data_IF_255368419094
#
_entry.id   IF_255368419094
#
_cell.length_a   1.000
_cell.length_b   1.000
_cell.length_c   1.000
_cell.angle_alpha   90.00
_cell.angle_beta   90.00
_cell.angle_gamma   90.00
#
_symmetry.space_group_name_H-M   'P 1'
#
loop_
_entity.id
_entity.type
_entity.pdbx_description
1 polymer ?
#
# COMPACT_ATOMS: atom_id res chain seq x y z
N UNK A 1 -21.94 -20.86 51.27
CA UNK A 1 -22.13 -19.21 51.34
C UNK A 1 -21.33 -18.86 50.24
N UNK A 2 -22.04 -17.92 49.50
CA UNK A 2 -21.21 -17.07 48.60
C UNK A 2 -20.83 -16.16 49.40
N UNK A 3 -19.47 -14.91 48.79
CA UNK A 3 -19.59 -14.58 47.62
C UNK A 3 -18.15 -14.39 46.57
N UNK A 4 -17.88 -14.20 45.12
CA UNK A 4 -17.90 -13.26 44.30
C UNK A 4 -17.20 -12.23 44.26
N UNK A 5 -16.61 -12.12 42.83
CA UNK A 5 -16.06 -11.06 42.00
C UNK A 5 -14.60 -11.46 41.98
N UNK A 6 -13.46 -11.09 41.25
CA UNK A 6 -13.55 -10.68 39.88
C UNK A 6 -12.55 -11.12 38.84
N UNK A 7 -12.91 -10.57 37.22
CA UNK A 7 -11.94 -10.92 36.22
C UNK A 7 -10.70 -9.58 36.33
N UNK A 8 -9.60 -10.06 35.68
CA UNK A 8 -8.53 -9.01 35.07
C UNK A 8 -7.55 -10.05 34.69
N UNK A 9 -7.05 -10.05 33.38
CA UNK A 9 -6.40 -9.07 32.91
C UNK A 9 -6.56 -9.86 31.67
N UNK A 10 -7.26 -9.23 30.46
CA UNK A 10 -6.87 -9.45 29.11
C UNK A 10 -5.91 -8.26 28.40
N UNK A 11 -4.41 -8.07 28.60
CA UNK A 11 -3.45 -7.49 28.25
C UNK A 11 -3.80 -7.74 26.46
N UNK A 12 -4.36 -7.25 25.66
CA UNK A 12 -4.58 -6.87 24.38
C UNK A 12 -3.77 -5.76 24.35
N UNK A 13 -2.70 -5.45 23.89
CA UNK A 13 -1.81 -3.84 23.95
C UNK A 13 -2.31 -3.16 22.77
N UNK A 14 -3.19 -2.19 23.00
CA UNK A 14 -3.42 -1.53 22.36
C UNK A 14 -2.51 -0.77 21.19
N UNK A 15 -2.19 -1.36 20.27
CA UNK A 15 -1.87 -0.85 18.51
C UNK A 15 -2.29 0.64 18.37
N UNK A 16 -1.33 1.32 18.85
CA UNK A 16 -2.09 2.70 18.46
C UNK A 16 -1.23 3.28 17.22
N UNK A 17 -1.88 2.37 16.29
CA UNK A 17 -2.25 2.87 14.58
C UNK A 17 -3.20 3.87 14.78
N UNK A 18 -2.38 5.03 13.70
CA UNK A 18 -3.45 6.21 13.78
C UNK A 18 -3.45 6.23 11.88
N UNK A 19 -5.26 5.19 12.11
CA UNK A 19 -5.73 4.55 10.84
C UNK A 19 -6.31 5.98 10.45
N UNK A 20 -5.75 6.38 9.41
CA UNK A 20 -6.95 7.31 8.44
C UNK A 20 -7.78 6.76 7.62
N UNK A 21 -8.85 6.31 7.47
CA UNK A 21 -9.66 5.97 6.94
C UNK A 21 -10.60 6.43 6.31
N UNK A 22 -10.47 6.10 4.60
CA UNK A 22 -11.44 6.63 3.86
C UNK A 22 -11.46 5.29 3.24
N UNK A 23 -12.65 4.78 2.87
CA UNK A 23 -12.26 3.81 2.52
C UNK A 23 -12.48 3.74 1.00
N UNK A 24 -11.38 3.69 0.05
CA UNK A 24 -11.47 3.70 -1.50
C UNK A 24 -9.76 3.04 -0.91
N UNK A 25 -9.95 2.16 -1.74
CA UNK A 25 -8.57 0.73 -2.48
C UNK A 25 -7.37 0.83 -1.31
N UNK A 26 -7.39 1.73 -0.45
CA UNK A 26 -5.36 1.71 -0.36
C UNK A 26 -5.62 2.34 1.43
N UNK A 27 -5.19 1.88 2.20
CA UNK A 27 -4.63 2.42 3.45
C UNK A 27 -3.08 2.17 3.79
N UNK A 28 -2.71 3.31 4.34
CA UNK A 28 -0.78 3.55 4.71
C UNK A 28 -0.21 3.73 6.12
N UNK A 29 -0.04 2.39 6.65
CA UNK A 29 0.73 2.28 8.14
C UNK A 29 2.44 2.46 8.08
N UNK A 30 2.37 3.00 8.75
CA UNK A 30 4.47 3.11 9.64
C UNK A 30 4.42 2.20 10.73
N UNK A 31 5.26 0.76 10.22
CA UNK A 31 5.32 -0.09 10.86
C UNK A 31 6.15 0.38 12.39
N UNK A 32 6.36 -0.45 13.43
CA UNK A 32 6.82 -0.05 14.70
C UNK A 32 8.72 -0.11 14.26
N UNK A 33 8.86 -0.43 12.91
CA UNK A 33 10.78 -0.52 12.96
C UNK A 33 10.55 0.59 12.10
N UNK A 34 9.82 1.41 11.59
CA UNK A 34 9.75 2.61 10.77
C UNK A 34 9.56 2.22 9.15
N UNK A 35 9.15 0.82 9.04
CA UNK A 35 9.25 0.59 7.78
C UNK A 35 7.62 0.79 7.10
N UNK A 36 7.35 1.67 6.14
CA UNK A 36 5.86 1.52 5.16
C UNK A 36 5.16 -0.21 5.46
N UNK A 37 4.11 0.29 5.61
CA UNK A 37 3.04 -0.75 5.35
C UNK A 37 1.41 0.00 4.49
N UNK A 38 1.50 -1.07 3.08
CA UNK A 38 0.21 -0.42 2.39
C UNK A 38 -1.03 -1.68 2.51
N UNK A 39 -1.95 -1.34 2.61
CA UNK A 39 -2.97 -2.94 2.50
C UNK A 39 -3.69 -1.93 1.29
N UNK A 40 -3.73 -3.12 0.50
CA UNK A 40 -5.15 -2.88 -0.82
C UNK A 40 -6.60 -3.26 -0.28
N UNK A 41 -7.72 -2.77 -0.60
CA UNK A 41 -9.50 -2.83 0.63
C UNK A 41 -10.23 -2.76 -1.20
N UNK A 42 -10.85 -4.24 -1.15
CA UNK A 42 -11.62 -4.21 -2.09
C UNK A 42 -13.09 -4.25 -1.37
N UNK A 43 -13.92 -3.27 -1.92
CA UNK A 43 -15.73 -3.39 -1.20
C UNK A 43 -15.38 -3.41 0.47
N UNK A 44 -14.78 -3.20 1.13
CA UNK A 44 -14.24 -3.44 2.85
C UNK A 44 -13.66 -4.64 2.94
N UNK A 45 -13.08 -5.18 2.21
CA UNK A 45 -12.35 -6.48 2.05
C UNK A 45 -10.73 -6.63 1.78
N UNK A 46 -9.79 -6.58 2.94
CA UNK A 46 -8.32 -6.83 2.25
C UNK A 46 -8.32 -7.73 1.40
N UNK A 47 -7.28 -7.25 0.54
CA UNK A 47 -7.05 -8.34 -0.36
C UNK A 47 -5.54 -8.57 -0.35
N UNK A 48 -5.01 -7.33 -0.34
CA UNK A 48 -3.39 -7.41 -0.45
C UNK A 48 -2.91 -7.02 0.80
N UNK A 49 -1.52 -7.14 1.15
CA UNK A 49 -0.36 -6.37 1.94
C UNK A 49 0.67 -6.37 1.31
N UNK A 50 1.56 -4.93 1.04
CA UNK A 50 2.74 -4.70 0.55
C UNK A 50 3.45 -4.32 2.36
N UNK A 51 4.41 -4.87 2.32
CA UNK A 51 5.24 -4.62 3.45
C UNK A 51 6.71 -4.14 2.86
N UNK A 52 7.52 -2.82 2.90
CA UNK A 52 8.25 -2.60 2.70
C UNK A 52 9.67 -3.50 3.66
N UNK A 53 11.00 -3.75 2.78
CA UNK A 53 11.79 -4.38 3.03
C UNK A 53 13.10 -3.59 3.52
N UNK A 54 14.17 -4.29 3.98
CA UNK A 54 15.43 -3.56 4.43
C UNK A 54 16.24 -2.75 3.29
N UNK A 55 16.10 -3.47 2.15
CA UNK A 55 17.07 -2.54 0.93
C UNK A 55 15.27 -1.95 0.05
N UNK A 56 14.25 -0.97 0.91
CA UNK A 56 13.64 -0.55 0.37
C UNK A 56 12.74 -0.96 -0.69
N UNK A 57 12.60 -2.47 -1.13
CA UNK A 57 12.13 -3.77 -2.13
C UNK A 57 10.57 -3.33 -1.20
N UNK A 58 9.89 -4.57 -1.77
CA UNK A 58 8.43 -4.54 -1.39
C UNK A 58 7.89 -6.33 -1.58
N UNK A 59 7.56 -6.44 -0.21
CA UNK A 59 7.07 -7.80 -0.14
C UNK A 59 5.76 -7.58 -0.13
N UNK A 60 5.02 -8.44 -1.09
CA UNK A 60 3.54 -8.43 -1.36
C UNK A 60 3.16 -9.97 -0.26
N UNK A 61 1.74 -9.67 -0.05
CA UNK A 61 1.27 -11.20 1.16
C UNK A 61 -0.27 -11.08 0.21
N UNK A 62 -0.80 -11.88 0.19
CA UNK A 62 -2.23 -12.20 0.05
C UNK A 62 -2.66 -12.15 1.51
N UNK A 63 -4.20 -12.34 1.51
CA UNK A 63 -5.11 -12.47 2.75
C UNK A 63 -4.42 -13.72 3.83
N UNK A 64 -4.03 -14.99 2.89
CA UNK A 64 -3.74 -15.87 3.87
C UNK A 64 -2.00 -16.06 4.86
N UNK A 65 -1.84 -14.62 4.11
CA UNK A 65 0.01 -14.34 4.40
C UNK A 65 0.92 -15.16 3.89
N UNK A 66 0.55 -15.19 2.46
CA UNK A 66 1.62 -15.93 1.71
C UNK A 66 2.21 -15.12 0.76
N UNK A 67 3.55 -15.14 0.63
CA UNK A 67 4.34 -13.95 -0.30
C UNK A 67 3.97 -14.02 -1.88
N UNK A 68 3.40 -13.30 -2.57
CA UNK A 68 3.14 -13.64 -3.83
C UNK A 68 4.33 -13.18 -4.32
N UNK A 69 4.72 -13.74 -5.58
CA UNK A 69 5.63 -14.25 -6.67
C UNK A 69 5.35 -12.85 -7.66
N UNK A 70 5.99 -11.48 -7.62
CA UNK A 70 5.68 -10.67 -8.79
C UNK A 70 5.58 -11.11 -9.95
N UNK A 71 6.80 -11.88 -10.23
CA UNK A 71 7.46 -11.81 -11.75
C UNK A 71 6.19 -13.36 -11.90
N UNK A 72 6.11 -14.40 -11.37
CA UNK A 72 5.47 -15.21 -12.07
C UNK A 72 3.78 -15.14 -12.52
N UNK A 73 3.43 -14.04 -11.86
CA UNK A 73 1.81 -13.54 -12.13
C UNK A 73 2.19 -13.05 -13.06
N UNK A 74 2.79 -12.76 -14.23
CA UNK A 74 2.55 -12.37 -15.42
C UNK A 74 2.94 -12.92 -16.72
N UNK A 75 3.17 -14.24 -16.33
CA UNK A 75 3.44 -15.70 -17.03
C UNK A 75 2.04 -16.18 -17.43
N UNK A 76 1.12 -16.19 -16.47
CA UNK A 76 -0.40 -17.08 -16.13
C UNK A 76 -1.02 -16.23 -16.53
N UNK A 77 -1.32 -15.04 -17.12
CA UNK A 77 -2.41 -14.32 -17.89
C UNK A 77 -3.85 -14.82 -17.57
N UNK A 78 -4.18 -16.23 -17.80
CA UNK A 78 -5.49 -16.64 -17.80
C UNK A 78 -5.91 -17.53 -16.16
N UNK A 79 -4.87 -17.38 -15.39
CA UNK A 79 -5.34 -18.37 -13.94
C UNK A 79 -5.85 -16.67 -13.56
N UNK A 80 -5.73 -15.57 -13.80
CA UNK A 80 -6.10 -14.30 -13.03
C UNK A 80 -7.45 -13.61 -13.70
N UNK A 81 -7.74 -14.40 -14.58
CA UNK A 81 -9.32 -13.90 -15.15
C UNK A 81 -10.59 -13.95 -14.27
N UNK A 82 -10.13 -14.51 -13.38
CA UNK A 82 -11.13 -14.79 -11.99
C UNK A 82 -11.09 -13.49 -10.56
N UNK A 83 -9.57 -13.27 -10.49
CA UNK A 83 -9.01 -12.41 -9.28
C UNK A 83 -9.27 -10.95 -9.86
N UNK A 84 -10.00 -10.09 -9.26
CA UNK A 84 -10.78 -8.32 -8.74
C UNK A 84 -9.16 -7.59 -9.32
N UNK A 85 -10.17 -6.42 -9.95
CA UNK A 85 -8.86 -5.12 -10.37
C UNK A 85 -8.45 -4.66 -9.07
N UNK A 86 -8.12 -5.12 -7.94
CA UNK A 86 -6.97 -4.33 -6.97
C UNK A 86 -5.95 -4.90 -6.85
N UNK A 87 -5.75 -6.54 -7.40
CA UNK A 87 -4.47 -6.90 -7.31
C UNK A 87 -3.23 -6.52 -8.42
N UNK A 88 -4.52 -6.37 -9.55
CA UNK A 88 -3.67 -5.88 -11.21
C UNK A 88 -3.05 -4.14 -10.46
N UNK A 89 -3.65 -3.61 -9.74
CA UNK A 89 -2.92 -2.38 -9.30
C UNK A 89 -1.93 -2.65 -8.10
N UNK A 90 -2.00 -3.13 -7.06
CA UNK A 90 -0.54 -4.13 -6.11
C UNK A 90 0.78 -4.38 -7.10
N UNK A 91 0.52 -5.13 -8.09
CA UNK A 91 1.60 -5.64 -8.92
C UNK A 91 2.20 -4.27 -9.39
N UNK A 92 1.42 -3.25 -10.08
CA UNK A 92 2.05 -2.03 -10.73
C UNK A 92 2.55 -1.30 -10.12
N UNK A 93 1.90 -1.22 -8.90
CA UNK A 93 2.47 -0.79 -7.60
C UNK A 93 3.84 -0.91 -7.03
N UNK A 94 4.45 -2.42 -6.91
CA UNK A 94 5.30 -2.97 -6.46
C UNK A 94 6.43 -3.06 -7.69
N UNK A 95 6.03 -3.06 -9.07
CA UNK A 95 6.97 -2.75 -9.55
C UNK A 95 7.54 -1.18 -9.80
N UNK A 96 7.13 -0.47 -9.38
CA UNK A 96 7.44 0.86 -9.26
C UNK A 96 8.08 0.82 -7.82
N UNK A 97 7.87 0.68 -7.22
CA UNK A 97 8.75 0.14 -5.87
C UNK A 97 10.24 -0.99 -6.32
N UNK A 98 10.16 -1.24 -6.82
CA UNK A 98 11.19 -2.76 -7.34
C UNK A 98 12.48 -2.00 -8.38
N UNK A 99 11.20 -0.71 -9.20
CA UNK A 99 12.22 -0.14 -9.91
C UNK A 99 13.42 1.51 -9.16
N UNK A 100 12.29 2.27 -7.96
CA UNK A 100 13.05 3.51 -7.34
C UNK A 100 13.31 3.13 -5.87
N UNK A 101 12.85 2.02 -5.21
CA UNK A 101 13.29 1.36 -4.11
C UNK A 101 12.49 2.51 -3.34
N UNK A 102 13.18 3.12 -2.04
CA UNK A 102 12.77 3.66 -0.81
C UNK A 102 12.36 4.88 -0.56
N UNK A 103 12.60 5.35 -2.15
CA UNK A 103 12.31 7.07 -2.63
C UNK A 103 10.97 6.92 -2.52
N UNK A 104 10.18 5.86 -3.17
CA UNK A 104 9.04 5.85 -3.78
C UNK A 104 7.76 5.71 -2.45
N UNK A 105 8.24 4.60 -1.55
CA UNK A 105 7.64 4.90 -0.23
C UNK A 105 7.32 6.26 0.47
N UNK A 106 8.68 6.72 0.25
CA UNK A 106 8.69 8.31 1.06
C UNK A 106 7.53 9.19 0.27
N UNK A 107 7.73 9.06 -0.80
CA UNK A 107 6.76 9.74 -1.55
C UNK A 107 5.40 9.82 -1.41
N UNK A 108 4.82 8.58 -1.75
CA UNK A 108 3.45 8.19 -1.36
C UNK A 108 3.38 8.64 0.08
N UNK A 109 3.63 8.45 1.17
CA UNK A 109 3.25 8.70 2.20
C UNK A 109 3.44 10.48 2.71
N UNK A 110 4.79 10.77 1.61
CA UNK A 110 4.33 12.24 1.79
C UNK A 110 3.24 12.95 1.37
N UNK A 111 2.75 12.23 -0.12
CA UNK A 111 1.92 12.82 -0.70
C UNK A 111 0.08 12.30 -0.15
N UNK A 112 0.78 11.34 0.73
CA UNK A 112 -0.60 11.04 1.15
C UNK A 112 -1.38 9.71 0.60
N UNK A 113 -1.76 8.38 1.23
CA UNK A 113 -2.23 7.04 0.35
C UNK A 113 -3.55 7.46 -0.30
N UNK A 114 -4.36 8.32 -0.13
CA UNK A 114 -5.31 8.79 -0.50
C UNK A 114 -5.17 9.23 -1.92
N UNK A 115 -4.55 10.42 -1.69
CA UNK A 115 -4.42 11.02 -3.27
C UNK A 115 -3.62 10.35 -3.99
N UNK A 116 -2.42 9.65 -3.95
CA UNK A 116 -1.92 8.28 -4.27
C UNK A 116 -2.55 7.33 -4.99
N UNK A 117 -3.51 6.33 -4.41
CA UNK A 117 -4.78 6.14 -4.38
C UNK A 117 -5.86 6.32 -5.67
N UNK A 118 -5.70 7.65 -5.75
CA UNK A 118 -7.02 8.39 -6.42
C UNK A 118 -6.57 8.56 -7.85
N UNK A 119 -5.13 9.05 -8.21
CA UNK A 119 -4.50 9.71 -9.24
C UNK A 119 -3.48 7.99 -9.60
N UNK A 120 -3.78 7.24 -9.14
CA UNK A 120 -2.69 6.23 -8.99
C UNK A 120 -2.63 5.46 -10.66
N UNK A 121 -3.45 5.70 -11.51
CA UNK A 121 -3.16 5.35 -12.61
C UNK A 121 -2.02 6.24 -13.56
N UNK A 122 -1.83 7.72 -13.30
CA UNK A 122 -1.51 8.81 -13.87
C UNK A 122 0.05 9.07 -13.52
N UNK A 123 -0.37 8.45 -11.81
CA UNK A 123 1.71 7.95 -11.92
C UNK A 123 2.16 6.95 -12.64
N UNK A 124 0.97 5.53 -12.52
CA UNK A 124 1.31 4.17 -12.82
C UNK A 124 1.74 4.28 -14.17
N UNK A 125 0.63 4.62 -14.87
CA UNK A 125 0.95 4.86 -16.52
C UNK A 125 2.44 5.54 -16.84
N UNK A 126 2.78 7.03 -16.43
CA UNK A 126 3.77 7.60 -16.23
C UNK A 126 4.94 6.70 -15.26
N UNK A 127 4.90 6.15 -14.98
CA UNK A 127 6.23 5.08 -14.25
C UNK A 127 6.61 3.53 -15.24
N UNK A 128 5.00 3.43 -16.12
CA UNK A 128 5.66 2.39 -17.05
C UNK A 128 6.38 3.20 -18.43
N UNK A 129 6.59 4.10 -18.43
CA UNK A 129 7.68 5.23 -19.55
C UNK A 129 8.73 5.38 -19.13
N UNK A 130 8.96 4.74 -17.46
CA UNK A 130 10.50 4.86 -16.72
C UNK A 130 10.68 5.91 -16.14
N UNK A 131 9.48 7.19 -15.99
CA UNK A 131 9.77 8.25 -15.34
C UNK A 131 9.05 7.50 -13.89
N UNK A 132 10.46 8.50 -12.54
CA UNK A 132 9.95 8.75 -11.03
C UNK A 132 8.31 8.89 -11.11
N UNK A 133 7.85 8.78 -10.07
CA UNK A 133 6.43 9.59 -9.87
C UNK A 133 6.11 11.02 -9.15
N UNK A 134 8.00 11.29 -9.06
CA UNK A 134 7.97 12.55 -8.74
C UNK A 134 8.17 13.56 -9.72
N UNK A 135 8.30 12.86 -11.09
CA UNK A 135 8.91 13.27 -12.59
C UNK A 135 7.44 13.21 -13.01
N UNK A 136 6.35 13.26 -12.63
CA UNK A 136 5.09 12.61 -13.18
C UNK A 136 3.98 13.77 -13.19
N UNK A 137 4.01 14.93 -14.36
CA UNK A 137 3.47 16.28 -14.24
C UNK A 137 1.76 15.63 -14.02
N UNK A 138 1.42 14.73 -14.63
CA UNK A 138 0.21 14.43 -14.42
C UNK A 138 -0.63 14.25 -13.40
N UNK A 139 -0.03 12.88 -12.63
CA UNK A 139 -0.42 12.68 -10.97
C UNK A 139 -0.24 13.75 -9.95
N UNK A 140 0.78 14.70 -10.29
CA UNK A 140 1.62 15.72 -9.70
C UNK A 140 -0.08 16.87 -10.09
N UNK A 141 -0.83 17.16 -10.92
CA UNK A 141 -2.03 18.05 -11.24
C UNK A 141 -2.66 17.32 -10.63
N UNK A 142 -3.18 15.54 -9.88
CA UNK A 142 -4.35 15.30 -10.05
C UNK A 142 -4.34 15.21 -8.16
N UNK A 143 -3.06 15.10 -7.74
CA UNK A 143 -2.83 15.43 -6.21
C UNK A 143 -2.80 16.26 -5.77
N UNK A 144 -2.47 17.58 -6.68
CA UNK A 144 -2.70 18.61 -6.11
C UNK A 144 -1.11 19.43 -6.42
N UNK A 145 -1.27 20.35 -6.77
CA UNK A 145 0.47 20.82 -7.56
C UNK A 145 1.28 21.60 -6.25
N UNK A 146 0.68 22.10 -5.27
CA UNK A 146 1.37 22.11 -4.02
C UNK A 146 1.83 21.24 -3.49
N UNK A 147 1.01 20.17 -2.59
CA UNK A 147 1.23 19.07 -2.21
C UNK A 147 2.68 18.30 -2.99
N UNK A 148 2.43 17.97 -4.53
CA UNK A 148 3.56 17.66 -4.94
C UNK A 148 4.60 18.18 -5.42
N UNK A 149 4.95 19.35 -5.11
CA UNK A 149 6.21 20.49 -5.40
C UNK A 149 6.51 20.07 -3.88
N UNK A 150 6.13 20.01 -2.80
CA UNK A 150 6.93 19.97 -1.62
C UNK A 150 7.10 18.50 -1.66
N UNK A 151 6.59 17.57 -1.97
CA UNK A 151 7.09 16.12 -1.90
C UNK A 151 7.77 15.38 -2.89
N UNK A 152 8.67 16.58 -4.10
CA UNK A 152 9.17 15.45 -5.03
C UNK A 152 10.90 15.84 -4.39
#
# INVERSE_FOLDING_TARGET
MKPFLLLSSLFMALINTTVSASFQGMVGSIQADGKHRLEFWNEGQLEITALEQDDGGVALYDVDGNVLDIEKVEEDGSSLEKRVPIWRIALRFARLIARFGRRVWTFIFCVDTTPFWDCGNDFLDCAASGHAPWACPEGGLCVGAAIYRHCK
#
